data_IF_258407944660
#
_entry.id   IF_258407944660
#
_cell.length_a   1.000
_cell.length_b   1.000
_cell.length_c   1.000
_cell.angle_alpha   90.00
_cell.angle_beta   90.00
_cell.angle_gamma   90.00
#
_symmetry.space_group_name_H-M   'P 1'
#
loop_
_entity.id
_entity.type
_entity.pdbx_description
1 polymer ?
#
# COMPACT_ATOMS: atom_id res chain seq x y z
N UNK A 1 -4.32 30.37 -19.87
CA UNK A 1 -5.33 29.21 -20.44
C UNK A 1 -6.61 30.09 -21.04
N UNK A 2 -6.64 30.30 -22.53
CA UNK A 2 -7.65 30.91 -23.45
C UNK A 2 -9.13 29.41 -23.21
N UNK A 3 -10.30 30.68 -22.70
CA UNK A 3 -11.84 29.91 -22.92
C UNK A 3 -11.52 29.05 -23.34
N UNK A 4 -11.33 28.99 -25.04
CA UNK A 4 -11.52 27.83 -25.92
C UNK A 4 -10.49 26.56 -25.30
N UNK A 5 -9.80 26.25 -24.63
CA UNK A 5 -8.60 25.46 -23.68
C UNK A 5 -9.51 24.70 -22.97
N UNK A 6 -10.40 25.33 -22.26
CA UNK A 6 -11.35 25.01 -20.73
C UNK A 6 -12.52 24.33 -21.42
N UNK A 7 -12.91 25.08 -22.18
CA UNK A 7 -14.60 24.27 -23.01
C UNK A 7 -13.81 23.26 -23.45
N UNK A 8 -12.96 22.82 -24.46
CA UNK A 8 -12.66 21.12 -25.52
C UNK A 8 -12.26 20.74 -24.17
N UNK A 9 -11.10 20.89 -23.01
CA UNK A 9 -11.25 19.74 -22.02
C UNK A 9 -12.40 19.85 -21.16
N UNK A 10 -13.41 20.74 -20.58
CA UNK A 10 -14.80 20.15 -20.35
C UNK A 10 -15.57 19.12 -21.04
N UNK A 11 -15.94 19.16 -22.27
CA UNK A 11 -16.64 18.93 -23.19
C UNK A 11 -15.59 17.29 -23.36
N UNK A 12 -14.15 17.29 -23.18
CA UNK A 12 -13.85 15.64 -23.77
C UNK A 12 -14.04 15.13 -22.07
N UNK A 13 -14.02 15.55 -20.48
CA UNK A 13 -14.51 15.00 -19.47
C UNK A 13 -15.77 14.88 -19.22
N UNK A 14 -16.30 14.98 -20.32
CA UNK A 14 -18.01 14.83 -20.16
C UNK A 14 -18.17 13.46 -21.08
N UNK A 15 -17.34 13.38 -22.12
CA UNK A 15 -17.56 12.14 -23.14
C UNK A 15 -17.18 10.84 -22.57
N UNK A 16 -16.01 10.98 -21.59
CA UNK A 16 -15.39 10.02 -20.73
C UNK A 16 -15.92 9.42 -20.20
N UNK A 17 -16.70 10.60 -18.96
CA UNK A 17 -17.83 10.70 -18.48
C UNK A 17 -19.07 9.63 -18.64
N UNK A 18 -19.74 9.84 -20.19
CA UNK A 18 -20.97 9.34 -20.64
C UNK A 18 -20.60 7.99 -21.05
N UNK A 19 -19.29 7.66 -21.54
CA UNK A 19 -18.49 5.89 -21.89
C UNK A 19 -18.53 5.36 -21.05
N UNK A 20 -17.97 5.46 -19.10
CA UNK A 20 -17.99 5.23 -18.56
C UNK A 20 -19.23 4.77 -18.02
N UNK A 21 -20.30 5.59 -17.89
CA UNK A 21 -21.85 4.89 -17.31
C UNK A 21 -22.18 4.32 -18.39
N UNK A 22 -21.97 4.53 -19.97
CA UNK A 22 -22.97 3.10 -20.82
C UNK A 22 -22.15 2.20 -20.67
N UNK A 23 -20.65 1.80 -20.57
CA UNK A 23 -20.33 0.46 -20.31
C UNK A 23 -20.52 0.09 -18.81
N UNK A 24 -21.10 0.92 -17.89
CA UNK A 24 -21.53 -0.09 -16.95
C UNK A 24 -23.11 0.05 -16.77
N UNK A 25 -23.61 0.94 -17.60
CA UNK A 25 -24.96 -0.02 -18.10
C UNK A 25 -25.40 -1.23 -18.94
N UNK A 26 -23.96 -1.23 -20.08
CA UNK A 26 -24.00 -2.52 -20.87
C UNK A 26 -23.70 -3.78 -20.16
N UNK A 27 -22.61 -3.35 -18.98
CA UNK A 27 -22.08 -4.52 -18.23
C UNK A 27 -23.22 -5.07 -17.13
N UNK A 28 -24.22 -4.29 -16.32
CA UNK A 28 -25.45 -4.99 -16.12
C UNK A 28 -25.96 -5.69 -17.06
N UNK A 29 -26.46 -4.95 -18.24
CA UNK A 29 -27.62 -5.07 -19.02
C UNK A 29 -27.32 -6.77 -19.36
N UNK A 30 -25.75 -7.27 -19.73
CA UNK A 30 -25.17 -8.42 -19.85
C UNK A 30 -25.45 -9.34 -18.34
N UNK A 31 -25.48 -9.07 -17.46
CA UNK A 31 -25.19 -9.79 -16.66
C UNK A 31 -27.02 -10.45 -15.89
N UNK A 32 -28.07 -9.22 -16.16
CA UNK A 32 -29.35 -9.52 -16.70
C UNK A 32 -29.92 -10.60 -17.46
N UNK A 33 -28.84 -10.44 -18.85
CA UNK A 33 -29.14 -11.19 -19.50
C UNK A 33 -28.83 -12.52 -19.40
N UNK A 34 -27.86 -12.68 -19.09
CA UNK A 34 -27.22 -14.15 -18.52
C UNK A 34 -28.01 -14.84 -17.06
N UNK A 35 -28.86 -13.68 -16.29
CA UNK A 35 -29.80 -14.17 -15.81
C UNK A 35 -30.71 -14.70 -16.28
N UNK A 36 -31.53 -13.75 -17.25
CA UNK A 36 -32.45 -14.04 -18.15
C UNK A 36 -32.49 -15.29 -18.73
N UNK A 37 -31.22 -15.96 -19.59
CA UNK A 37 -31.26 -16.80 -20.22
C UNK A 37 -30.72 -18.58 -19.00
N UNK A 38 -30.29 -17.72 -17.76
CA UNK A 38 -30.58 -18.96 -17.22
C UNK A 38 -32.11 -19.90 -16.59
N UNK A 39 -32.55 -18.27 -16.01
CA UNK A 39 -34.08 -18.55 -16.38
C UNK A 39 -34.93 -19.26 -17.38
N UNK A 40 -34.75 -18.66 -18.53
CA UNK A 40 -35.01 -19.29 -19.99
C UNK A 40 -35.28 -20.70 -19.84
N UNK A 41 -33.66 -20.71 -19.66
CA UNK A 41 -33.15 -22.33 -19.42
C UNK A 41 -33.48 -23.23 -18.51
N UNK A 42 -34.20 -22.79 -17.69
CA UNK A 42 -34.73 -23.69 -16.60
C UNK A 42 -36.35 -23.80 -16.79
N UNK A 43 -37.00 -22.74 -17.39
CA UNK A 43 -38.22 -22.85 -17.25
C UNK A 43 -38.20 -23.84 -18.53
N UNK A 44 -37.26 -23.97 -19.51
CA UNK A 44 -37.76 -24.62 -20.56
C UNK A 44 -37.94 -26.68 -20.24
N UNK A 45 -36.11 -26.47 -19.31
CA UNK A 45 -36.60 -27.86 -18.72
C UNK A 45 -37.40 -28.37 -18.26
N UNK A 46 -37.89 -27.56 -17.48
CA UNK A 46 -39.17 -27.71 -16.81
C UNK A 46 -40.50 -28.21 -17.45
N UNK A 47 -40.44 -27.75 -18.23
CA UNK A 47 -41.83 -27.96 -19.37
C UNK A 47 -41.78 -29.16 -20.23
N UNK A 48 -40.67 -29.63 -20.81
CA UNK A 48 -40.28 -30.65 -21.37
C UNK A 48 -40.27 -31.85 -20.25
N UNK A 49 -40.40 -31.78 -19.36
CA UNK A 49 -40.07 -33.04 -17.88
C UNK A 49 -42.02 -33.46 -18.00
N UNK A 50 -42.90 -32.00 -18.53
CA UNK A 50 -44.12 -32.15 -18.28
C UNK A 50 -44.61 -33.07 -19.04
N UNK A 51 -44.04 -33.30 -20.28
CA UNK A 51 -44.79 -34.10 -22.06
C UNK A 51 -44.71 -35.18 -21.66
N UNK A 52 -44.21 -36.24 -20.62
CA UNK A 52 -43.64 -37.22 -20.90
C UNK A 52 -44.23 -38.23 -19.49
N UNK A 53 -45.29 -39.09 -19.76
CA UNK A 53 -45.21 -40.62 -19.06
C UNK A 53 -46.11 -40.13 -17.76
N UNK A 54 -47.54 -41.07 -17.19
CA UNK A 54 -47.86 -41.73 -16.74
C UNK A 54 -47.64 -42.45 -15.65
N UNK A 55 -48.14 -42.45 -14.78
CA UNK A 55 -48.10 -43.26 -13.30
C UNK A 55 -46.98 -43.98 -12.92
N UNK A 56 -47.72 -44.74 -11.70
CA UNK A 56 -46.37 -45.83 -10.79
C UNK A 56 -45.13 -44.88 -10.30
N UNK A 57 -44.94 -44.28 -9.32
CA UNK A 57 -44.59 -44.72 -7.81
C UNK A 57 -42.83 -45.24 -7.74
N UNK A 58 -41.93 -44.66 -7.52
CA UNK A 58 -40.97 -44.60 -6.69
C UNK A 58 -40.28 -43.57 -6.67
N UNK A 59 -40.44 -42.58 -5.64
CA UNK A 59 -40.02 -41.64 -4.59
C UNK A 59 -38.24 -41.55 -4.80
N UNK A 60 -37.81 -41.14 -5.96
CA UNK A 60 -36.39 -40.50 -6.25
C UNK A 60 -36.43 -39.12 -6.12
N UNK A 61 -36.16 -38.91 -4.50
CA UNK A 61 -35.83 -37.33 -4.63
C UNK A 61 -34.30 -37.23 -5.04
N UNK A 62 -34.81 -36.17 -6.11
CA UNK A 62 -34.01 -35.18 -6.96
C UNK A 62 -33.79 -34.05 -5.68
N UNK A 63 -32.03 -34.50 -5.39
CA UNK A 63 -31.08 -33.91 -5.09
C UNK A 63 -30.42 -33.23 -6.38
N UNK A 64 -31.37 -32.28 -5.53
CA UNK A 64 -30.55 -30.86 -6.73
C UNK A 64 -29.34 -30.35 -6.40
N UNK A 65 -28.15 -30.73 -6.76
CA UNK A 65 -26.51 -30.42 -6.94
C UNK A 65 -26.58 -29.06 -6.96
N UNK A 66 -26.45 -27.60 -5.98
CA UNK A 66 -26.02 -27.04 -5.61
C UNK A 66 -25.17 -26.49 -6.49
N UNK A 67 -24.97 -25.97 -7.77
CA UNK A 67 -23.85 -25.41 -8.82
C UNK A 67 -23.33 -24.15 -7.23
N UNK A 68 -22.32 -24.51 -6.42
CA UNK A 68 -21.55 -23.46 -5.36
C UNK A 68 -20.84 -22.74 -6.22
N UNK A 69 -21.24 -21.51 -6.33
CA UNK A 69 -20.18 -20.20 -6.86
C UNK A 69 -18.93 -20.51 -6.01
N UNK A 70 -17.71 -21.46 -6.31
CA UNK A 70 -16.93 -20.79 -5.61
C UNK A 70 -16.18 -19.93 -5.29
N UNK A 71 -16.18 -18.91 -4.61
CA UNK A 71 -15.95 -17.42 -4.16
C UNK A 71 -14.22 -18.41 -4.59
N UNK A 72 -13.57 -17.08 -5.47
CA UNK A 72 -12.03 -17.43 -5.40
C UNK A 72 -11.25 -17.75 -4.07
N UNK A 73 -10.37 -18.84 -3.63
CA UNK A 73 -10.36 -19.08 -2.64
C UNK A 73 -8.61 -18.20 -2.49
N UNK A 74 -8.43 -17.51 -2.06
CA UNK A 74 -7.26 -16.41 -1.71
C UNK A 74 -6.55 -17.38 -0.48
N UNK A 75 -5.24 -17.77 -1.24
CA UNK A 75 -4.43 -18.07 -0.39
C UNK A 75 -3.87 -16.59 0.36
N UNK A 76 -3.33 -16.83 1.58
CA UNK A 76 -3.07 -15.83 2.84
C UNK A 76 -2.04 -15.35 2.34
N UNK A 77 -1.02 -15.62 1.31
CA UNK A 77 -0.09 -14.89 0.68
C UNK A 77 -0.65 -14.01 -0.05
N UNK A 78 -1.82 -13.65 -1.11
CA UNK A 78 -2.02 -13.53 -1.84
C UNK A 78 -2.41 -11.56 -1.76
N UNK A 79 -1.99 -10.48 -2.75
CA UNK A 79 -2.23 -9.44 -1.93
C UNK A 79 -3.60 -9.09 -2.33
N UNK A 80 -4.29 -8.39 -0.78
CA UNK A 80 -5.58 -7.80 -0.68
C UNK A 80 -6.32 -7.32 -2.29
N UNK A 81 -6.73 -7.10 -2.90
CA UNK A 81 -6.99 -6.16 -3.92
C UNK A 81 -7.31 -4.67 -3.74
N UNK A 82 -6.57 -3.88 -4.49
CA UNK A 82 -6.40 -2.62 -4.45
C UNK A 82 -5.37 -2.02 -3.17
N UNK A 83 -5.18 -3.05 -2.09
CA UNK A 83 -4.01 -2.92 -1.34
C UNK A 83 -2.63 -3.35 -1.13
N UNK A 84 -1.94 -2.71 -0.08
CA UNK A 84 -0.68 -2.68 -0.31
C UNK A 84 0.22 -3.75 0.65
N UNK A 85 -0.58 -4.43 1.14
CA UNK A 85 -0.56 -6.12 2.26
C UNK A 85 -1.44 -7.01 1.19
N UNK A 86 -1.15 -8.34 1.93
CA UNK A 86 -1.25 -9.84 1.63
C UNK A 86 -2.65 -9.68 2.67
N UNK A 87 -3.42 -11.03 2.55
CA UNK A 87 -4.03 -11.48 3.56
C UNK A 87 -3.94 -11.85 4.78
N UNK A 88 -2.40 -12.69 4.97
CA UNK A 88 -2.11 -12.10 6.09
C UNK A 88 -1.38 -11.58 6.89
N UNK A 89 -0.91 -10.53 5.45
CA UNK A 89 -0.51 -9.19 5.88
C UNK A 89 -0.75 -8.12 6.73
N UNK A 90 -2.57 -7.89 6.34
CA UNK A 90 -3.62 -7.38 7.25
C UNK A 90 -3.83 -7.31 8.55
N UNK A 91 -3.17 -8.17 9.23
CA UNK A 91 -3.72 -8.45 10.55
C UNK A 91 -2.53 -8.02 11.43
N UNK A 92 -1.45 -7.69 10.64
CA UNK A 92 -0.32 -6.45 11.30
C UNK A 92 -0.82 -4.71 11.21
N UNK A 93 -1.97 -4.72 10.00
CA UNK A 93 -1.56 -3.69 9.10
C UNK A 93 -2.64 -2.60 9.85
N UNK A 94 -2.45 -1.03 9.82
CA UNK A 94 -3.28 0.19 10.68
C UNK A 94 -3.38 0.92 9.36
N UNK A 95 -4.59 1.63 9.35
CA UNK A 95 -5.09 2.28 8.76
C UNK A 95 -3.90 3.46 8.50
N UNK A 96 -3.75 4.25 7.72
CA UNK A 96 -2.46 5.25 7.15
C UNK A 96 -3.01 6.37 7.59
N UNK A 97 -4.05 7.14 7.82
CA UNK A 97 -4.70 7.99 8.69
C UNK A 97 -4.46 8.08 10.13
N UNK A 98 -4.89 7.05 10.78
CA UNK A 98 -4.86 6.67 12.13
C UNK A 98 -3.05 6.86 12.54
N UNK A 99 -2.38 6.42 11.70
CA UNK A 99 -1.07 6.51 11.80
C UNK A 99 -0.55 7.60 11.46
N UNK A 100 -1.35 8.87 10.59
CA UNK A 100 -0.83 10.15 10.45
C UNK A 100 -1.49 10.73 11.76
N UNK A 101 -2.17 10.44 12.77
CA UNK A 101 -2.65 10.91 13.52
C UNK A 101 -1.55 10.83 14.93
N UNK A 102 -1.40 9.48 15.33
CA UNK A 102 -0.36 8.77 15.86
C UNK A 102 1.69 9.76 15.78
N UNK A 103 1.53 10.13 14.84
CA UNK A 103 3.00 10.64 14.08
C UNK A 103 2.51 12.60 14.60
N UNK A 104 1.12 12.88 14.66
CA UNK A 104 1.30 14.14 15.24
C UNK A 104 0.64 14.22 16.41
N UNK A 105 0.49 13.18 16.92
CA UNK A 105 -0.09 13.39 18.59
C UNK A 105 -1.25 13.63 18.74
N UNK A 106 -1.86 12.88 18.05
CA UNK A 106 -3.22 13.83 17.84
C UNK A 106 -4.23 12.40 17.78
N UNK A 107 -4.22 11.34 17.81
CA UNK A 107 -4.66 9.67 18.26
C UNK A 107 -5.07 9.80 19.29
N UNK A 108 -6.64 8.92 20.01
CA UNK A 108 -6.97 9.30 21.02
C UNK A 108 -6.76 7.71 21.71
N UNK A 109 -6.08 6.65 20.89
CA UNK A 109 -5.59 5.23 21.44
C UNK A 109 -4.52 5.61 22.14
N UNK A 110 -4.49 4.29 23.28
CA UNK A 110 -3.35 4.04 23.95
C UNK A 110 -2.65 2.68 23.81
N UNK A 111 -2.65 1.88 22.80
CA UNK A 111 -2.02 0.77 22.27
C UNK A 111 -0.48 1.29 22.09
N UNK A 112 0.19 0.43 22.42
CA UNK A 112 1.27 0.02 22.29
C UNK A 112 1.95 0.11 21.12
N UNK A 113 2.05 0.95 19.72
CA UNK A 113 2.50 0.63 18.55
C UNK A 113 3.94 0.50 18.22
N UNK A 114 4.74 0.16 17.69
CA UNK A 114 5.68 0.10 16.64
C UNK A 114 5.99 -0.18 14.75
N UNK A 115 6.42 1.01 14.08
CA UNK A 115 5.85 0.88 12.93
C UNK A 115 7.55 0.93 12.44
N UNK A 116 8.20 -0.32 12.00
CA UNK A 116 9.46 -0.42 11.85
C UNK A 116 9.34 0.08 10.31
N UNK A 117 10.05 1.16 9.78
CA UNK A 117 9.89 1.75 8.54
C UNK A 117 11.03 2.02 8.07
N UNK A 118 11.38 1.20 6.57
CA UNK A 118 12.69 1.31 5.91
C UNK A 118 12.78 2.46 4.81
N UNK A 119 13.25 2.79 4.57
CA UNK A 119 13.39 4.14 3.24
C UNK A 119 14.80 3.45 2.11
N UNK A 120 14.67 3.92 0.97
CA UNK A 120 15.47 4.49 0.02
C UNK A 120 15.67 2.61 -0.93
N UNK A 121 15.39 1.73 -0.15
CA UNK A 121 15.58 0.47 -0.80
C UNK A 121 14.72 0.02 -2.31
N UNK A 122 14.33 -1.02 -3.07
CA UNK A 122 15.35 -2.13 -2.16
C UNK A 122 16.75 -2.34 -2.86
N UNK A 123 17.54 -2.43 -2.00
CA UNK A 123 18.86 -3.19 -1.87
C UNK A 123 19.58 -4.23 -1.71
N UNK A 124 20.62 -4.49 -1.41
CA UNK A 124 21.16 -5.54 -0.85
C UNK A 124 20.98 -5.69 0.42
N UNK A 125 20.96 -4.92 1.42
CA UNK A 125 20.16 -4.82 2.73
C UNK A 125 19.11 -4.69 2.96
N UNK A 126 17.95 -4.73 2.05
CA UNK A 126 16.75 -4.74 2.24
C UNK A 126 16.52 -6.54 2.66
N UNK A 127 17.06 -7.34 1.81
CA UNK A 127 17.17 -8.88 1.85
C UNK A 127 17.51 -9.44 2.96
N UNK A 128 18.36 -8.60 3.83
CA UNK A 128 19.10 -8.51 5.19
C UNK A 128 17.98 -8.23 6.18
N UNK A 129 17.57 -7.28 6.31
CA UNK A 129 16.40 -6.59 7.02
C UNK A 129 15.59 -7.66 6.86
N UNK A 130 14.64 -8.18 5.45
CA UNK A 130 13.97 -9.55 5.59
C UNK A 130 14.04 -10.32 6.10
N UNK A 131 15.48 -10.92 6.21
CA UNK A 131 15.76 -12.27 7.07
C UNK A 131 15.85 -11.85 8.75
N UNK A 132 15.54 -10.63 8.76
CA UNK A 132 15.73 -10.62 10.70
C UNK A 132 14.71 -10.32 10.65
N UNK A 133 13.53 -9.71 9.84
CA UNK A 133 12.30 -9.31 10.69
C UNK A 133 11.41 -10.65 10.50
N UNK A 134 11.97 -11.56 9.47
CA UNK A 134 11.14 -12.91 9.44
C UNK A 134 11.66 -14.00 10.80
N UNK A 135 13.27 -13.54 11.11
CA UNK A 135 13.66 -14.39 12.05
C UNK A 135 12.84 -14.09 13.71
N UNK A 136 12.33 -12.66 13.62
CA UNK A 136 12.11 -11.88 14.62
C UNK A 136 10.68 -12.50 14.72
N UNK A 137 10.03 -12.92 13.59
CA UNK A 137 8.51 -12.57 13.42
C UNK A 137 7.82 -11.32 13.92
N UNK A 138 8.44 -10.22 12.99
CA UNK A 138 8.07 -9.40 13.33
C UNK A 138 7.82 -8.76 11.63
N UNK A 139 7.15 -7.53 11.06
CA UNK A 139 6.72 -6.92 10.02
C UNK A 139 7.19 -5.90 10.35
N UNK A 140 7.45 -4.94 8.67
CA UNK A 140 7.65 -3.53 8.52
C UNK A 140 6.92 -3.48 7.18
N UNK A 141 7.36 -1.92 7.37
CA UNK A 141 6.94 -0.94 6.06
C UNK A 141 7.97 -0.55 5.28
N UNK A 142 8.17 -0.84 3.68
CA UNK A 142 9.07 -0.40 3.23
C UNK A 142 8.66 0.88 2.21
N UNK A 143 9.54 1.72 1.90
CA UNK A 143 9.06 3.07 1.02
C UNK A 143 10.41 2.66 0.06
N UNK A 144 9.27 2.42 -0.73
CA UNK A 144 10.82 1.71 -1.99
C UNK A 144 10.40 3.15 -3.01
N UNK A 145 11.84 2.69 -3.87
CA UNK A 145 12.11 3.48 -5.00
C UNK A 145 11.97 3.11 -6.52
N UNK A 146 11.18 4.03 -7.17
CA UNK A 146 10.98 3.00 -8.20
C UNK A 146 12.23 2.93 -9.46
N UNK A 147 13.22 3.58 -9.25
CA UNK A 147 14.65 3.87 -9.86
C UNK A 147 15.14 2.87 -9.32
N UNK A 148 15.02 1.90 -7.95
CA UNK A 148 15.56 0.67 -7.30
C UNK A 148 15.08 -0.18 -8.38
N UNK A 149 13.88 -0.52 -8.37
CA UNK A 149 12.62 -1.24 -8.89
C UNK A 149 13.11 -1.35 -10.61
N UNK A 150 13.22 -0.53 -11.28
CA UNK A 150 13.76 -0.46 -12.67
C UNK A 150 15.04 -1.01 -13.09
N UNK A 151 16.02 -0.91 -12.01
CA UNK A 151 17.65 -1.29 -12.03
C UNK A 151 17.75 -2.76 -12.29
N UNK A 152 16.81 -3.68 -12.21
CA UNK A 152 17.25 -5.19 -12.82
C UNK A 152 15.97 -6.11 -11.96
N UNK A 153 16.82 -7.62 -11.76
CA UNK A 153 15.30 -7.98 -11.28
C UNK A 153 15.02 -8.31 -10.21
N UNK A 154 16.85 -8.50 -9.47
CA UNK A 154 17.02 -9.09 -8.15
C UNK A 154 16.12 -8.05 -7.00
N UNK A 155 16.45 -6.36 -7.73
CA UNK A 155 15.52 -5.43 -6.56
C UNK A 155 13.79 -6.32 -6.86
N UNK A 156 13.17 -6.37 -7.93
CA UNK A 156 11.86 -6.56 -8.33
C UNK A 156 11.27 -8.12 -7.16
N UNK A 157 12.71 -9.11 -7.11
CA UNK A 157 12.48 -10.55 -6.29
C UNK A 157 12.24 -9.90 -4.59
N UNK A 158 13.49 -8.82 -3.97
CA UNK A 158 12.97 -8.23 -2.98
C UNK A 158 11.80 -7.83 -2.58
N UNK A 159 11.35 -7.04 -3.81
CA UNK A 159 9.55 -6.39 -3.47
C UNK A 159 8.62 -7.36 -3.63
N UNK A 160 8.75 -8.88 -4.36
CA UNK A 160 8.13 -9.70 -4.26
C UNK A 160 8.04 -10.52 -2.44
N UNK A 161 9.44 -10.55 -2.32
CA UNK A 161 9.75 -11.38 -0.83
C UNK A 161 9.28 -10.80 0.04
N UNK A 162 8.98 -9.38 0.31
CA UNK A 162 8.57 -8.20 1.23
C UNK A 162 7.58 -8.92 1.11
N UNK A 163 6.80 -8.45 0.54
CA UNK A 163 5.07 -8.32 -0.05
C UNK A 163 4.39 -10.13 0.52
N UNK A 164 5.15 -10.85 0.39
CA UNK A 164 4.51 -12.25 0.61
C UNK A 164 5.28 -12.66 1.73
N UNK A 165 6.27 -12.09 2.70
CA UNK A 165 6.61 -12.57 3.87
C UNK A 165 5.54 -11.41 4.86
N UNK A 166 4.97 -10.75 4.40
CA UNK A 166 3.57 -9.86 5.15
C UNK A 166 4.29 -8.78 5.38
N UNK A 167 5.05 -8.31 4.57
CA UNK A 167 5.41 -6.76 5.29
C UNK A 167 4.01 -5.71 4.77
N UNK A 168 3.97 -4.35 4.55
CA UNK A 168 3.89 -3.49 3.82
C UNK A 168 4.26 -3.21 2.74
N UNK A 169 4.01 -2.67 1.42
CA UNK A 169 4.72 -1.96 0.78
C UNK A 169 4.34 -0.37 0.18
N UNK A 170 5.42 0.77 0.25
CA UNK A 170 5.08 2.11 -0.42
C UNK A 170 5.83 2.75 -0.86
N UNK A 171 5.44 3.79 -1.25
CA UNK A 171 5.88 4.49 -2.79
C UNK A 171 6.87 5.28 -1.44
N UNK A 172 7.92 5.48 -2.11
CA UNK A 172 8.95 6.95 -2.11
C UNK A 172 9.48 7.90 -3.06
N UNK A 173 9.12 7.78 -3.91
CA UNK A 173 9.11 8.32 -5.34
C UNK A 173 9.91 7.76 -6.11
N UNK A 174 10.41 8.43 -7.36
CA UNK A 174 11.08 7.27 -8.62
C UNK A 174 12.27 7.22 -8.49
N UNK A 175 13.35 8.88 -8.35
CA UNK A 175 14.44 9.07 -8.57
C UNK A 175 15.16 9.48 -7.21
N UNK A 176 13.98 9.95 -6.03
CA UNK A 176 14.51 10.43 -5.04
C UNK A 176 15.39 11.95 -5.82
N UNK A 177 15.33 12.31 -5.96
CA UNK A 177 16.19 13.38 -6.80
C UNK A 177 15.56 14.81 -5.91
N UNK A 178 15.90 15.85 -4.95
CA UNK A 178 15.51 16.86 -4.39
C UNK A 178 15.36 17.91 -5.20
N UNK A 179 16.37 17.97 -6.21
CA UNK A 179 16.33 19.04 -7.28
C UNK A 179 15.54 19.07 -8.56
N UNK A 180 15.27 17.53 -8.88
CA UNK A 180 13.71 17.57 -9.44
C UNK A 180 12.64 18.14 -8.70
N UNK A 181 12.23 16.84 -7.62
CA UNK A 181 11.22 16.88 -6.82
C UNK A 181 11.17 18.64 -6.49
N UNK A 182 11.98 19.36 -5.84
CA UNK A 182 11.36 20.72 -5.31
C UNK A 182 13.07 21.26 -5.59
N UNK A 183 12.43 22.34 -6.66
CA UNK A 183 13.70 23.00 -7.39
C UNK A 183 13.49 24.38 -6.61
N UNK A 184 14.50 24.47 -5.74
CA UNK A 184 15.02 25.85 -4.74
C UNK A 184 14.14 25.35 -3.77
N UNK A 185 13.92 24.12 -3.16
CA UNK A 185 12.77 24.20 -2.47
C UNK A 185 11.69 24.18 -2.25
N UNK A 186 10.73 24.35 -3.77
CA UNK A 186 9.32 24.75 -4.08
C UNK A 186 9.22 23.51 -4.95
N UNK A 187 8.25 22.65 -4.18
CA UNK A 187 7.70 21.31 -4.95
C UNK A 187 6.94 21.80 -6.27
N UNK A 188 7.65 20.59 -7.41
CA UNK A 188 7.12 20.60 -8.17
C UNK A 188 6.03 19.65 -8.67
N UNK A 189 4.62 19.79 -8.39
CA UNK A 189 3.74 19.16 -7.85
C UNK A 189 3.71 18.12 -9.23
N UNK A 190 3.18 18.53 -10.52
CA UNK A 190 3.31 17.32 -11.55
C UNK A 190 4.14 16.67 -11.54
N UNK A 191 5.87 17.03 -11.41
CA UNK A 191 6.37 16.18 -11.31
C UNK A 191 6.79 14.88 -10.76
N UNK A 192 6.31 15.45 -9.08
CA UNK A 192 6.19 15.03 -8.06
C UNK A 192 5.30 13.50 -8.25
N UNK A 193 3.77 13.96 -8.39
CA UNK A 193 2.94 13.15 -8.90
C UNK A 193 3.18 12.16 -9.50
N UNK A 194 3.58 12.65 -11.05
CA UNK A 194 4.37 11.58 -12.24
C UNK A 194 5.51 10.78 -11.30
N UNK A 195 6.17 10.79 -10.76
CA UNK A 195 7.24 10.23 -10.11
C UNK A 195 6.40 8.71 -9.34
N UNK A 196 4.81 9.37 -8.22
CA UNK A 196 4.66 8.60 -7.56
C UNK A 196 3.96 7.59 -8.36
N UNK A 197 3.71 8.26 -9.56
CA UNK A 197 2.57 7.23 -10.40
C UNK A 197 3.29 6.22 -11.50
N UNK A 198 4.43 6.81 -11.38
CA UNK A 198 5.41 5.83 -12.01
C UNK A 198 6.24 4.57 -11.30
N UNK A 199 6.36 5.17 -10.00
CA UNK A 199 6.53 3.86 -8.95
C UNK A 199 5.26 2.82 -8.94
N UNK A 200 4.57 3.26 -8.63
CA UNK A 200 3.18 2.67 -8.51
C UNK A 200 3.06 1.54 -9.65
N UNK A 201 3.33 2.34 -10.60
CA UNK A 201 2.49 2.05 -11.89
C UNK A 201 4.11 0.32 -12.20
N UNK A 202 5.49 0.87 -11.78
CA UNK A 202 6.21 -0.59 -11.98
C UNK A 202 6.14 -1.39 -10.83
N UNK A 203 5.46 -1.25 -9.24
CA UNK A 203 4.91 -2.24 -8.35
C UNK A 203 3.86 -2.76 -8.93
N UNK A 204 3.47 -2.47 -9.35
CA UNK A 204 2.32 -3.44 -10.05
C UNK A 204 2.40 -4.51 -11.14
N UNK A 205 3.37 -3.68 -12.27
CA UNK A 205 4.14 -4.40 -13.08
C UNK A 205 4.72 -5.65 -12.87
N UNK A 206 5.20 -5.72 -11.32
CA UNK A 206 5.75 -6.87 -10.54
C UNK A 206 4.78 -7.63 -9.55
N UNK A 207 3.64 -6.99 -9.20
CA UNK A 207 3.52 -7.87 -7.95
C UNK A 207 1.88 -8.17 -8.42
N UNK A 208 1.58 -7.46 -9.89
CA UNK A 208 0.57 -7.58 -10.29
C UNK A 208 -1.11 -6.72 -10.33
N UNK A 209 -1.77 -6.62 -10.92
CA UNK A 209 -3.05 -5.65 -10.65
C UNK A 209 -3.83 -5.17 -9.31
N UNK A 210 -3.59 -6.34 -8.99
CA UNK A 210 -4.51 -6.35 -7.40
C UNK A 210 -3.38 -5.64 -6.34
N UNK A 211 -2.56 -5.08 -6.60
CA UNK A 211 -1.48 -4.22 -6.00
C UNK A 211 -1.87 -2.48 -6.04
N UNK A 212 -2.49 -2.16 -4.87
CA UNK A 212 -1.80 -0.89 -5.27
C UNK A 212 -1.61 -0.29 -3.48
N UNK A 213 -0.55 1.05 -3.63
CA UNK A 213 -0.13 1.91 -2.57
C UNK A 213 -0.73 3.09 -2.52
N UNK A 214 -1.59 3.90 -1.30
CA UNK A 214 -1.79 5.44 -1.26
C UNK A 214 -0.84 5.60 -0.61
N UNK A 215 -0.39 4.82 0.23
CA UNK A 215 1.18 5.29 0.92
C UNK A 215 2.01 5.53 0.47
N UNK A 216 2.63 7.47 1.33
CA UNK A 216 3.40 8.01 0.65
C UNK A 216 4.04 8.21 1.77
N UNK A 217 6.04 8.01 1.53
CA UNK A 217 6.86 8.96 2.21
C UNK A 217 7.41 9.81 1.47
N UNK A 218 7.56 11.33 1.29
CA UNK A 218 8.13 12.27 0.45
C UNK A 218 9.60 12.32 0.68
N UNK A 219 10.55 12.10 -0.67
CA UNK A 219 11.85 12.40 -0.15
C UNK A 219 12.37 13.86 0.82
N UNK A 220 12.96 13.38 2.06
CA UNK A 220 13.16 13.97 2.85
C UNK A 220 11.81 14.72 3.74
N UNK A 221 10.79 13.71 3.84
CA UNK A 221 9.76 14.15 4.92
C UNK A 221 8.72 15.14 4.08
N UNK A 222 7.42 15.21 4.27
CA UNK A 222 6.47 16.42 4.31
C UNK A 222 7.12 17.42 5.16
N UNK A 223 7.10 17.46 5.95
CA UNK A 223 7.13 18.47 6.99
C UNK A 223 8.58 19.36 6.89
N UNK A 224 9.31 18.53 5.94
CA UNK A 224 10.60 19.34 5.36
C UNK A 224 10.17 20.64 3.82
N UNK A 225 8.63 20.02 3.48
CA UNK A 225 7.89 21.14 3.09
C UNK A 225 7.53 22.58 3.72
N UNK A 226 6.64 22.26 4.60
CA UNK A 226 6.45 22.59 6.13
C UNK A 226 7.37 23.75 6.17
N UNK A 227 8.86 23.33 6.63
CA UNK A 227 9.88 23.86 7.34
C UNK A 227 10.23 25.12 5.88
N UNK A 228 10.55 24.61 4.68
CA UNK A 228 10.39 25.58 3.96
C UNK A 228 9.59 26.73 3.02
N UNK A 229 8.68 26.24 3.91
CA UNK A 229 7.53 27.57 3.38
C UNK A 229 6.99 27.23 1.94
N UNK A 230 6.75 26.25 1.95
CA UNK A 230 7.30 25.82 0.21
C UNK A 230 5.69 25.86 -0.30
N UNK A 231 5.37 27.32 -1.15
CA UNK A 231 4.09 27.97 -1.76
C UNK A 231 2.95 27.05 -2.21
N UNK A 232 3.84 25.96 -2.88
CA UNK A 232 2.77 24.80 -3.90
C UNK A 232 2.27 24.01 -2.82
N UNK A 233 2.37 23.92 -1.41
CA UNK A 233 2.30 23.01 -0.16
C UNK A 233 0.11 22.97 -0.68
N UNK A 234 -0.70 24.06 -1.16
CA UNK A 234 -1.65 23.90 -1.19
C UNK A 234 -2.38 23.01 -2.43
N UNK A 235 -1.36 23.30 -3.78
CA UNK A 235 -1.71 22.37 -4.71
C UNK A 235 -1.39 21.16 -4.81
N UNK A 236 -0.09 20.89 -4.10
CA UNK A 236 0.35 19.56 -3.64
C UNK A 236 -0.73 18.80 -2.80
N UNK A 237 -1.22 19.26 -1.73
CA UNK A 237 -2.45 18.93 -0.76
C UNK A 237 -3.27 18.48 -1.62
N UNK A 238 -3.99 19.20 -2.49
CA UNK A 238 -5.53 19.01 -3.41
C UNK A 238 -4.86 17.81 -4.08
N UNK A 239 -3.72 17.90 -4.50
CA UNK A 239 -3.43 16.41 -5.32
C UNK A 239 -3.31 15.11 -4.75
N UNK A 240 -2.55 15.47 -3.55
CA UNK A 240 -2.38 13.82 -2.38
C UNK A 240 -4.28 13.76 -1.98
N UNK A 241 -4.95 14.41 -1.97
CA UNK A 241 -6.34 14.40 -1.47
C UNK A 241 -7.18 13.85 -2.64
N UNK A 242 -7.25 14.58 -3.48
CA UNK A 242 -8.09 14.17 -5.05
C UNK A 242 -7.73 12.77 -5.35
N UNK A 243 -5.73 12.25 -5.21
CA UNK A 243 -5.83 10.79 -5.24
C UNK A 243 -5.72 10.11 -4.31
N UNK A 244 -6.22 10.27 -2.81
CA UNK A 244 -6.36 9.61 -2.13
C UNK A 244 -4.88 9.20 -1.06
N UNK A 245 -3.96 9.74 -1.69
CA UNK A 245 -2.44 9.53 -0.97
C UNK A 245 -2.19 10.43 0.26
N UNK A 246 -1.47 9.86 0.85
CA UNK A 246 -1.14 10.29 2.35
C UNK A 246 0.28 9.63 2.74
N UNK A 247 0.83 11.10 2.65
CA UNK A 247 2.24 11.04 2.94
C UNK A 247 2.21 10.98 4.80
N UNK A 248 3.24 9.81 5.09
CA UNK A 248 3.27 9.58 6.23
C UNK A 248 4.80 10.14 6.44
N UNK A 249 5.12 11.06 7.81
CA UNK A 249 6.83 11.10 8.38
C UNK A 249 7.39 10.07 9.51
N UNK A 250 7.71 10.72 10.09
CA UNK A 250 8.30 9.62 11.47
C UNK A 250 8.02 10.39 12.83
N UNK A 251 7.85 9.69 13.95
CA UNK A 251 8.14 10.61 15.02
C UNK A 251 9.43 9.84 15.99
N UNK A 252 10.00 8.98 15.59
CA UNK A 252 11.68 8.23 16.23
C UNK A 252 12.72 8.24 14.87
N UNK A 253 13.73 7.55 15.28
CA UNK A 253 15.16 7.55 14.39
C UNK A 253 15.65 6.57 14.85
N UNK A 254 16.46 6.13 14.29
CA UNK A 254 17.84 5.51 14.64
C UNK A 254 19.05 6.10 14.44
N UNK A 255 18.68 7.24 14.06
CA UNK A 255 19.81 8.14 13.41
C UNK A 255 20.93 7.98 12.78
N UNK A 256 20.54 7.16 11.54
CA UNK A 256 21.51 6.40 10.61
C UNK A 256 21.42 8.00 9.20
N UNK A 257 20.55 9.02 9.44
CA UNK A 257 20.76 9.99 8.50
C UNK A 257 20.72 11.23 9.06
N UNK A 258 21.17 11.24 9.97
CA UNK A 258 21.27 12.82 10.81
C UNK A 258 23.00 13.29 10.89
N UNK A 259 23.37 12.92 9.99
CA UNK A 259 24.79 12.99 9.44
C UNK A 259 25.75 13.12 10.99
N UNK A 260 25.65 12.62 11.58
CA UNK A 260 26.64 12.18 12.22
C UNK A 260 26.76 10.73 12.19
N UNK A 261 28.13 10.18 12.50
CA UNK A 261 28.39 9.06 12.34
C UNK A 261 28.69 8.24 13.54
N UNK A 262 27.54 7.94 14.35
CA UNK A 262 27.08 7.64 15.54
C UNK A 262 27.66 5.42 15.26
N UNK A 263 28.09 5.38 16.62
CA UNK A 263 28.35 4.40 16.84
C UNK A 263 26.84 3.27 16.84
N UNK A 264 27.22 2.02 17.06
CA UNK A 264 26.05 0.85 17.02
C UNK A 264 25.32 1.39 18.45
N UNK A 265 26.13 1.34 19.57
CA UNK A 265 25.46 1.61 20.64
C UNK A 265 24.40 3.06 20.66
N UNK A 266 25.42 3.96 20.64
CA UNK A 266 24.82 5.48 20.10
C UNK A 266 23.31 5.47 19.39
N UNK A 267 23.56 4.18 17.91
CA UNK A 267 22.51 4.87 17.65
C UNK A 267 21.20 3.66 18.20
N UNK A 268 21.43 2.80 18.79
CA UNK A 268 20.45 2.62 19.86
C UNK A 268 20.07 3.01 20.84
N UNK A 269 21.08 4.24 21.66
CA UNK A 269 20.23 4.97 22.33
C UNK A 269 19.63 6.02 22.03
N UNK A 270 20.33 6.53 20.62
CA UNK A 270 19.09 7.37 19.76
C UNK A 270 17.80 7.06 19.17
N UNK A 271 17.32 5.41 19.15
CA UNK A 271 16.36 5.23 19.17
C UNK A 271 15.17 5.09 20.30
N UNK A 272 15.94 4.97 21.56
CA UNK A 272 15.34 4.88 23.12
C UNK A 272 14.95 6.06 23.49
N UNK A 273 15.94 7.15 23.21
CA UNK A 273 15.63 8.79 23.36
C UNK A 273 14.84 9.24 22.58
N UNK A 274 14.55 8.98 21.12
CA UNK A 274 13.44 9.58 20.39
C UNK A 274 12.53 8.57 20.34
N UNK A 275 12.17 7.69 20.74
CA UNK A 275 10.92 6.75 21.37
C UNK A 275 10.49 7.15 22.82
N UNK A 276 10.89 7.54 23.59
CA UNK A 276 10.72 7.84 25.19
C UNK A 276 8.89 8.53 24.83
N UNK A 277 8.75 7.89 26.16
CA UNK A 277 7.27 8.65 26.46
C UNK A 277 6.15 8.58 24.95
N UNK A 278 6.55 7.74 23.93
CA UNK A 278 5.26 7.26 22.57
C UNK A 278 4.49 6.38 23.05
N UNK A 279 3.67 5.77 23.17
CA UNK A 279 2.44 4.53 22.95
C UNK A 279 2.88 4.62 21.08
N UNK A 280 2.65 5.53 20.10
CA UNK A 280 3.02 4.71 18.97
C UNK A 280 4.17 5.57 17.96
N UNK A 281 4.77 4.59 17.89
CA UNK A 281 5.94 5.08 17.53
C UNK A 281 6.55 5.01 15.71
N UNK A 282 6.42 5.47 14.90
CA UNK A 282 7.45 5.23 13.75
C UNK A 282 8.41 5.79 13.43
N UNK A 283 9.14 4.54 13.23
CA UNK A 283 10.61 4.48 13.48
C UNK A 283 11.03 4.80 12.06
N UNK A 284 11.90 5.85 11.38
CA UNK A 284 12.81 5.95 10.15
C UNK A 284 13.97 5.37 10.57
N UNK A 285 14.31 4.49 9.26
CA UNK A 285 15.20 3.27 8.94
C UNK A 285 15.38 3.71 7.82
N UNK A 286 16.80 3.64 7.08
CA UNK A 286 17.07 3.22 6.08
C UNK A 286 17.58 1.72 5.42
N UNK A 287 17.24 1.03 4.83
CA UNK A 287 17.69 -0.24 3.69
C UNK A 287 18.78 0.12 2.37
N UNK A 288 18.81 0.97 2.24
CA UNK A 288 20.20 0.99 0.88
C UNK A 288 21.80 1.17 1.51
N UNK A 289 22.14 1.45 0.38
CA UNK A 289 24.31 1.40 0.70
C UNK A 289 24.30 2.29 1.55
N UNK A 290 25.47 1.87 2.85
CA UNK A 290 25.91 2.64 3.64
C UNK A 290 25.61 2.82 4.73
N UNK A 291 24.11 2.23 4.65
CA UNK A 291 23.26 1.50 5.94
C UNK A 291 23.41 0.40 6.86
N UNK A 292 24.39 -0.40 6.42
CA UNK A 292 24.85 -1.13 7.58
C UNK A 292 24.92 -1.90 8.90
N UNK A 293 25.10 -0.59 9.17
CA UNK A 293 24.42 -0.56 10.49
C UNK A 293 23.12 -0.62 11.34
N UNK A 294 22.70 0.07 10.60
CA UNK A 294 20.70 -0.40 10.96
C UNK A 294 20.77 -1.93 10.40
N UNK A 295 21.46 -2.22 9.31
CA UNK A 295 21.08 -4.03 10.04
C UNK A 295 21.19 -4.61 11.12
N UNK A 296 22.87 -4.02 11.38
CA UNK A 296 22.95 -4.60 12.50
C UNK A 296 22.62 -4.17 13.81
N UNK A 297 21.91 -3.10 13.87
CA UNK A 297 21.19 -2.77 15.09
C UNK A 297 19.95 -3.32 14.87
N UNK A 298 19.26 -3.54 14.03
CA UNK A 298 17.90 -4.15 14.13
C UNK A 298 17.42 -5.22 14.71
N UNK A 299 17.99 -6.11 15.06
CA UNK A 299 17.75 -7.36 16.18
C UNK A 299 17.33 -6.82 17.54
N UNK A 300 18.69 -5.66 17.74
CA UNK A 300 18.80 -4.87 19.40
C UNK A 300 17.20 -3.75 19.39
N UNK A 301 16.78 -3.25 18.50
CA UNK A 301 15.81 -2.27 18.13
C UNK A 301 14.49 -3.30 18.02
N UNK A 302 14.26 -4.12 17.70
CA UNK A 302 13.48 -5.31 17.68
C UNK A 302 13.20 -6.12 19.12
N UNK A 303 14.25 -6.42 20.04
CA UNK A 303 14.36 -6.97 21.27
C UNK A 303 13.82 -5.41 22.16
N UNK A 304 14.37 -4.32 22.20
CA UNK A 304 14.35 -3.55 23.44
C UNK A 304 12.52 -3.18 22.63
N UNK A 305 11.92 -3.13 21.71
CA UNK A 305 10.15 -2.76 21.55
C UNK A 305 9.45 -4.25 21.97
N UNK A 306 10.03 -5.29 21.95
CA UNK A 306 9.56 -6.18 22.60
C UNK A 306 9.38 -6.68 23.56
N UNK A 307 10.40 -5.75 24.50
CA UNK A 307 11.00 -6.07 26.09
C UNK A 307 9.79 -4.68 26.80
N UNK A 308 9.79 -3.43 25.74
CA UNK A 308 8.53 -2.33 26.05
C UNK A 308 7.14 -2.51 25.70
N UNK A 309 6.89 -4.21 25.40
CA UNK A 309 5.49 -4.64 25.45
C UNK A 309 4.84 -3.79 23.87
N UNK A 310 5.59 -3.24 23.45
CA UNK A 310 5.25 -2.94 21.69
C UNK A 310 4.52 -4.14 20.78
N UNK A 311 3.60 -3.74 20.26
CA UNK A 311 3.07 -4.85 18.90
C UNK A 311 3.76 -4.17 17.60
N UNK A 312 3.98 -4.87 16.96
CA UNK A 312 4.62 -4.56 15.68
C UNK A 312 3.69 -4.41 14.76
N UNK A 313 3.13 -3.13 14.06
CA UNK A 313 2.63 -3.35 13.00
C UNK A 313 2.93 -2.46 11.93
N UNK A 314 2.16 -2.91 10.69
CA UNK A 314 2.84 -1.98 9.45
C UNK A 314 1.48 -1.09 9.25
N UNK A 315 2.25 -0.31 8.05
CA UNK A 315 1.05 1.15 7.61
C UNK A 315 0.39 0.86 5.92
N UNK A 316 -1.19 0.45 6.01
CA UNK A 316 -1.99 0.34 5.13
C UNK A 316 -3.02 0.99 4.86
N UNK A 317 -3.49 1.41 4.02
CA UNK A 317 -4.85 2.15 3.55
C UNK A 317 -5.86 1.77 3.88
N UNK A 318 -5.71 0.11 4.36
CA UNK A 318 -6.91 -0.17 4.63
C UNK A 318 -7.44 0.31 5.98
N UNK A 319 -8.94 1.09 5.08
CA UNK A 319 -9.96 1.42 5.72
C UNK A 319 -10.98 -0.03 5.99
N UNK A 320 -10.40 -0.78 7.21
CA UNK A 320 -11.76 -1.61 8.07
C UNK A 320 -12.26 -1.51 7.73
#
# INVERSE_FOLDING_TARGET
MSKETLSKRKKKNLEKKYIRRRIGVVLIAIVALVFLGTRIALNHKVEVAKGNTGDEGENKELVMEEATVELPQYKSTDIVPGRNVTFDGKNYAVNVKDVSKMVEGSYEGNEKYVFLTFDDGPSPLTEQVLDILKNENVKGTFFMLGSRLDSGQAPKDSLKRAIEEGNAIANHSYSHNFKKLYPGNITDVNYFMDEFKKTNDIMRDVLGVEFDTNVLRMPGGYNSRVYYKDRNLEELNNNLESNRIVSIDWNALNGDAEGKPYTLNEMIDYVKRTSKGKNQVVLLMHDTFGKEKTVKILPEIIKYYKEEGYEFKTISDANV
#
